data_IF_607210185834
#
_entry.id   IF_607210185834
#
_cell.length_a   1.000
_cell.length_b   1.000
_cell.length_c   1.000
_cell.angle_alpha   90.00
_cell.angle_beta   90.00
_cell.angle_gamma   90.00
#
_symmetry.space_group_name_H-M   'P 1'
#
loop_
_entity.id
_entity.type
_entity.pdbx_description
1 polymer ?
#
# COMPACT_ATOMS: atom_id res chain seq x y z
N UNK A 1 -23.62 3.72 0.15
CA UNK A 1 -23.14 3.18 -1.37
C UNK A 1 -21.92 1.98 -0.84
N UNK A 2 -22.15 0.74 -0.76
CA UNK A 2 -21.14 -0.06 -1.04
C UNK A 2 -20.32 0.23 -2.36
N UNK A 3 -18.73 0.39 -2.15
CA UNK A 3 -18.16 0.17 -3.48
C UNK A 3 -18.14 -0.65 -4.39
N UNK A 4 -18.68 0.08 -5.49
CA UNK A 4 -18.91 -0.67 -7.11
C UNK A 4 -18.41 -2.14 -7.35
N UNK A 5 -17.34 -2.53 -6.31
CA UNK A 5 -16.87 -3.80 -6.51
C UNK A 5 -16.09 -5.05 -5.75
N UNK A 6 -16.88 -4.14 -4.34
CA UNK A 6 -16.65 -4.80 -2.62
C UNK A 6 -17.34 -5.83 -2.91
N UNK A 7 -18.67 -6.00 -3.24
CA UNK A 7 -19.60 -6.73 -3.02
C UNK A 7 -19.32 -8.20 -3.91
N UNK A 8 -19.07 -8.07 -4.89
CA UNK A 8 -18.04 -8.59 -5.93
C UNK A 8 -17.03 -9.68 -5.69
N UNK A 9 -16.21 -8.86 -5.05
CA UNK A 9 -14.87 -9.23 -4.54
C UNK A 9 -14.99 -10.26 -3.15
N UNK A 10 -15.72 -9.89 -2.03
CA UNK A 10 -15.82 -10.56 -1.28
C UNK A 10 -17.05 -11.64 -1.67
N UNK A 11 -17.87 -11.79 -2.73
CA UNK A 11 -18.84 -13.09 -2.84
C UNK A 11 -17.80 -13.75 -3.56
N UNK A 12 -17.38 -13.42 -4.06
CA UNK A 12 -16.45 -14.69 -5.32
C UNK A 12 -15.16 -15.15 -5.19
N UNK A 13 -14.80 -14.32 -3.32
CA UNK A 13 -13.28 -15.10 -3.13
C UNK A 13 -12.20 -14.33 -3.46
N UNK A 14 -12.04 -13.62 -4.53
CA UNK A 14 -11.20 -13.01 -5.62
C UNK A 14 -10.42 -12.46 -5.31
N UNK A 15 -8.77 -11.69 -5.42
CA UNK A 15 -8.32 -10.88 -4.99
C UNK A 15 -8.50 -9.63 -5.49
N UNK A 16 -8.78 -8.48 -5.23
CA UNK A 16 -9.28 -7.05 -5.12
C UNK A 16 -8.67 -6.03 -5.98
N UNK A 17 -8.12 -6.66 -7.21
CA UNK A 17 -7.48 -5.91 -8.47
C UNK A 17 -7.55 -4.08 -8.74
N UNK A 18 -9.05 -4.12 -8.62
CA UNK A 18 -9.44 -2.75 -8.51
C UNK A 18 -9.15 -1.64 -7.74
N UNK A 19 -9.30 -2.22 -6.67
CA UNK A 19 -8.61 -1.81 -5.53
C UNK A 19 -7.12 -1.24 -5.46
N UNK A 20 -6.39 -2.45 -5.63
CA UNK A 20 -4.69 -2.32 -5.88
C UNK A 20 -4.66 -1.29 -6.57
N UNK A 21 -5.24 -1.78 -8.04
CA UNK A 21 -4.95 -0.57 -9.20
C UNK A 21 -5.36 0.93 -8.77
N UNK A 22 -6.07 1.24 -7.94
CA UNK A 22 -6.55 2.80 -7.59
C UNK A 22 -5.45 2.74 -6.34
N UNK A 23 -5.36 2.07 -5.49
CA UNK A 23 -3.65 2.40 -4.72
C UNK A 23 -2.56 2.95 -5.64
N UNK A 24 -2.48 2.32 -6.37
CA UNK A 24 -1.04 2.55 -7.75
C UNK A 24 -1.12 3.79 -8.65
N UNK A 25 -2.67 4.08 -8.99
CA UNK A 25 -2.98 4.94 -9.08
C UNK A 25 -2.79 6.69 -8.51
N UNK A 26 -2.89 6.36 -7.57
CA UNK A 26 -2.60 7.29 -6.31
C UNK A 26 -1.38 7.15 -5.53
N UNK A 27 0.00 6.10 -5.87
CA UNK A 27 1.19 6.28 -5.36
C UNK A 27 0.88 5.42 -4.04
N UNK A 28 -0.31 5.01 -3.56
CA UNK A 28 0.06 4.64 -2.29
C UNK A 28 0.80 3.56 -2.04
N UNK A 29 1.16 2.41 -2.70
CA UNK A 29 1.74 1.24 -2.52
C UNK A 29 3.18 1.86 -2.23
N UNK A 30 3.67 2.62 -2.21
CA UNK A 30 5.23 3.72 -1.63
C UNK A 30 5.06 4.25 -1.00
N UNK A 31 3.73 4.55 0.14
CA UNK A 31 3.52 5.53 0.98
C UNK A 31 4.62 6.04 1.91
N UNK A 32 4.79 4.67 2.39
CA UNK A 32 6.16 4.90 3.59
C UNK A 32 7.61 5.19 2.96
N UNK A 33 7.86 5.34 2.03
CA UNK A 33 9.07 5.21 1.27
C UNK A 33 9.48 6.43 1.97
N UNK A 34 10.94 6.86 2.07
CA UNK A 34 11.44 8.24 2.88
C UNK A 34 11.29 8.80 1.00
N UNK A 35 11.19 10.33 1.63
CA UNK A 35 11.69 11.08 0.44
C UNK A 35 12.42 11.36 -0.10
N UNK A 36 13.87 10.81 0.29
CA UNK A 36 15.05 11.03 -0.07
C UNK A 36 15.27 9.37 -0.98
N UNK A 37 14.75 8.56 -1.08
CA UNK A 37 14.22 7.48 -2.27
C UNK A 37 13.28 8.03 -3.42
N UNK A 38 12.42 9.05 -2.77
CA UNK A 38 11.29 9.68 -3.95
C UNK A 38 10.15 9.30 -3.21
N UNK A 39 10.00 8.78 -2.25
CA UNK A 39 8.49 8.02 -2.02
C UNK A 39 8.02 9.29 -1.31
N UNK A 40 6.67 9.51 -0.83
CA UNK A 40 5.99 10.26 -0.07
C UNK A 40 6.14 10.20 1.60
N UNK A 41 6.89 9.49 2.27
CA UNK A 41 7.67 9.70 3.63
C UNK A 41 6.44 9.48 4.76
N UNK A 42 5.46 8.46 4.23
CA UNK A 42 4.12 8.43 5.11
C UNK A 42 4.41 8.01 6.68
N UNK A 43 3.91 8.57 7.78
CA UNK A 43 3.70 8.24 9.20
C UNK A 43 3.02 6.53 9.03
N UNK A 44 3.29 6.67 9.87
CA UNK A 44 2.58 5.07 10.90
C UNK A 44 1.17 5.09 10.66
N UNK A 45 0.62 6.83 11.66
CA UNK A 45 -0.10 7.02 11.91
C UNK A 45 -1.29 7.49 10.31
N UNK A 46 -0.04 8.21 9.42
CA UNK A 46 -1.02 8.03 8.05
C UNK A 46 -1.59 6.88 7.55
N UNK A 47 -1.19 5.93 7.34
CA UNK A 47 -1.24 4.65 6.97
C UNK A 47 -2.25 4.36 7.92
N UNK A 48 -2.29 4.22 9.24
CA UNK A 48 -3.70 4.00 10.19
C UNK A 48 -5.09 4.96 9.71
N UNK A 49 -4.64 5.96 9.61
CA UNK A 49 -6.16 6.25 9.02
C UNK A 49 -6.27 6.07 7.65
N UNK A 50 -5.43 5.86 6.57
CA UNK A 50 -5.49 5.26 5.05
C UNK A 50 -6.04 3.67 5.35
N UNK A 51 -5.95 2.98 5.88
CA UNK A 51 -6.46 1.42 6.40
C UNK A 51 -7.83 1.96 6.78
N UNK A 52 -8.47 2.96 8.17
CA UNK A 52 -9.48 3.21 8.47
C UNK A 52 -10.25 3.48 7.21
N UNK A 53 -10.19 4.17 6.26
CA UNK A 53 -10.96 5.18 5.03
C UNK A 53 -11.11 3.89 4.37
N UNK A 54 -9.78 3.51 3.65
CA UNK A 54 -10.30 1.84 3.32
C UNK A 54 -10.89 0.82 3.70
N UNK A 55 -11.00 0.51 4.97
CA UNK A 55 -11.70 -0.38 6.02
C UNK A 55 -13.39 -0.38 5.62
N UNK A 56 -13.53 0.85 5.82
CA UNK A 56 -15.39 1.49 5.77
C UNK A 56 -15.55 1.18 4.20
N UNK A 57 -14.77 1.08 3.23
CA UNK A 57 -15.21 0.55 1.83
C UNK A 57 -15.12 -0.92 1.48
N UNK A 58 -14.05 -1.35 2.06
CA UNK A 58 -13.98 -2.53 1.81
C UNK A 58 -12.50 -3.07 2.83
N UNK A 59 -13.10 -4.15 3.64
CA UNK A 59 -12.36 -4.53 4.68
C UNK A 59 -11.17 -5.07 4.37
N UNK A 60 -11.24 -6.53 3.02
CA UNK A 60 -10.25 -6.92 2.36
C UNK A 60 -9.53 -6.34 1.65
N UNK A 61 -9.88 -5.10 1.04
CA UNK A 61 -8.50 -4.00 0.46
C UNK A 61 -7.71 -3.45 1.39
N UNK A 62 -8.24 -3.05 2.79
CA UNK A 62 -7.74 -2.51 3.40
C UNK A 62 -6.93 -3.50 4.53
N UNK A 63 -7.19 -4.63 4.51
CA UNK A 63 -6.14 -5.56 4.89
C UNK A 63 -5.05 -5.90 3.41
N UNK A 64 -5.14 -6.04 2.90
CA UNK A 64 -4.28 -6.02 1.40
C UNK A 64 -3.08 -4.72 1.79
N UNK A 65 -3.48 -3.75 2.35
CA UNK A 65 -3.29 -2.58 1.38
C UNK A 65 -1.71 -2.66 2.90
N UNK A 66 -2.81 -2.48 4.06
CA UNK A 66 -2.19 -2.94 5.52
C UNK A 66 -0.56 -3.95 5.21
N UNK A 67 -1.60 -4.83 5.06
CA UNK A 67 -0.13 -6.26 4.81
C UNK A 67 1.45 -5.73 3.95
N UNK A 68 0.72 -5.15 2.65
CA UNK A 68 1.70 -4.14 1.79
C UNK A 68 2.80 -3.27 2.60
N UNK A 69 2.02 -2.21 3.66
CA UNK A 69 2.94 -1.32 4.22
C UNK A 69 3.40 -2.02 5.48
N UNK A 70 2.94 -3.28 5.81
CA UNK A 70 3.78 -3.92 7.17
C UNK A 70 5.47 -4.36 6.37
N UNK A 71 5.40 -4.78 4.72
CA UNK A 71 6.24 -5.22 4.62
C UNK A 71 6.99 -3.91 3.93
N UNK A 72 6.89 -2.68 3.80
CA UNK A 72 7.40 -1.23 3.02
C UNK A 72 7.83 -1.33 4.43
N UNK A 73 7.61 -0.98 5.17
CA UNK A 73 8.12 -0.82 6.63
C UNK A 73 8.96 -1.36 7.31
N UNK A 74 9.31 -2.63 7.26
CA UNK A 74 9.99 -3.68 8.00
C UNK A 74 11.47 -3.26 7.19
N UNK A 75 11.14 -3.08 5.46
CA UNK A 75 12.26 -2.88 4.90
C UNK A 75 12.98 -1.40 5.38
N UNK A 76 12.13 -0.73 5.50
CA UNK A 76 12.43 1.15 5.52
C UNK A 76 13.17 0.88 6.94
N UNK A 77 12.56 0.39 7.76
CA UNK A 77 13.45 0.59 9.18
C UNK A 77 14.49 -0.16 9.72
N UNK A 78 14.93 -1.26 8.29
CA UNK A 78 16.13 -1.92 9.05
C UNK A 78 17.20 -2.18 7.76
N UNK A 79 16.93 -1.62 6.56
CA UNK A 79 17.69 -1.82 5.49
C UNK A 79 17.37 -1.04 4.31
N UNK A 80 16.96 -0.13 4.35
CA UNK A 80 16.40 0.90 3.45
C UNK A 80 17.67 1.55 2.70
N UNK A 81 18.88 1.71 3.40
CA UNK A 81 20.39 2.33 2.76
C UNK A 81 21.43 0.97 2.72
N UNK A 82 20.92 0.12 2.66
CA UNK A 82 21.84 -1.71 2.50
C UNK A 82 21.27 -2.46 0.88
N UNK A 83 22.41 -2.94 0.35
CA UNK A 83 22.39 -3.32 -0.23
C UNK A 83 21.76 -3.46 -1.77
N UNK A 84 20.74 -4.23 -2.43
CA UNK A 84 19.47 -4.30 -3.07
C UNK A 84 18.09 -3.57 -2.34
N UNK A 85 17.93 -3.58 -1.27
CA UNK A 85 16.86 -2.89 -0.66
C UNK A 85 16.11 -1.59 -0.91
N UNK A 86 17.61 -1.10 -0.99
CA UNK A 86 17.31 0.58 -1.45
C UNK A 86 17.19 0.61 -3.06
N UNK A 87 17.79 0.14 -3.85
CA UNK A 87 17.70 -0.09 -4.78
C UNK A 87 15.96 -0.75 -5.61
N UNK A 88 15.34 -2.16 -4.37
CA UNK A 88 14.24 -2.21 -4.21
C UNK A 88 13.24 -0.81 -4.17
N UNK A 89 13.38 -0.33 -3.03
CA UNK A 89 12.33 0.87 -2.75
C UNK A 89 12.22 1.60 -3.60
N UNK A 90 13.44 2.14 -4.18
CA UNK A 90 13.33 2.80 -5.10
C UNK A 90 12.66 2.67 -6.51
N UNK A 91 12.85 1.10 -7.16
CA UNK A 91 11.59 0.52 -8.15
C UNK A 91 10.25 0.69 -7.57
N UNK A 92 10.29 0.23 -6.27
CA UNK A 92 8.58 0.27 -5.70
C UNK A 92 8.39 1.90 -5.90
N UNK A 93 8.84 2.86 -5.16
CA UNK A 93 8.48 4.01 -5.63
C UNK A 93 7.88 4.38 -7.08
N UNK A 94 9.02 3.90 -8.42
CA UNK A 94 8.75 4.03 -9.42
C UNK A 94 7.27 3.28 -10.35
N UNK A 95 7.39 2.21 -9.71
CA UNK A 95 6.47 1.00 -10.81
C UNK A 95 5.17 0.47 -9.83
N UNK A 96 5.32 1.40 -8.33
CA UNK A 96 3.86 0.72 -7.24
C UNK A 96 3.55 -0.30 -7.55
N UNK A 97 3.98 -1.55 -7.33
CA UNK A 97 4.26 -2.62 -7.45
C UNK A 97 4.09 -3.55 -5.78
#
# INVERSE_FOLDING_TARGET
PAPRHADAVDRDARCPVEAIEAMRARRLLSAMVPTRLGGAGASLADIASACSILGQACASSAMVFAMHQIQVACIVDHAADHGWHKLFLQQLVRHQW
#
